data_IF_408962517585
#
_entry.id   IF_408962517585
#
_cell.length_a   1.000
_cell.length_b   1.000
_cell.length_c   1.000
_cell.angle_alpha   90.00
_cell.angle_beta   90.00
_cell.angle_gamma   90.00
#
_symmetry.space_group_name_H-M   'P 1'
#
loop_
_entity.id
_entity.type
_entity.pdbx_description
1 polymer ?
#
# COMPACT_ATOMS: atom_id res chain seq x y z
N UNK A 1 8.25 4.03 29.77
CA UNK A 1 7.70 4.02 28.32
C UNK A 1 7.44 3.04 27.83
N UNK A 2 7.13 1.60 28.53
CA UNK A 2 7.33 0.51 27.48
C UNK A 2 6.56 0.59 26.31
N UNK A 3 7.30 0.48 24.90
CA UNK A 3 6.51 0.26 24.23
C UNK A 3 5.62 -1.16 23.73
N UNK A 4 4.31 -1.15 23.64
CA UNK A 4 3.81 -2.55 23.76
C UNK A 4 4.55 -3.07 22.65
N UNK A 5 4.46 -4.41 22.44
CA UNK A 5 4.96 -5.43 22.05
C UNK A 5 4.05 -5.81 20.28
N UNK A 6 2.74 -5.44 20.59
CA UNK A 6 2.12 -5.65 19.66
C UNK A 6 2.04 -4.33 18.68
N UNK A 7 1.83 -3.19 19.01
CA UNK A 7 2.35 -1.89 18.82
C UNK A 7 3.66 -1.77 17.72
N UNK A 8 4.56 -2.47 18.51
CA UNK A 8 6.01 -2.74 17.69
C UNK A 8 5.97 -3.43 16.48
N UNK A 9 5.46 -4.36 16.69
CA UNK A 9 5.03 -5.51 15.60
C UNK A 9 4.19 -4.42 14.02
N UNK A 10 2.95 -4.51 14.47
CA UNK A 10 2.62 -3.59 13.52
C UNK A 10 3.01 -2.29 12.59
N UNK A 11 4.05 -1.31 13.31
CA UNK A 11 4.67 -0.53 13.37
C UNK A 11 5.65 -1.41 12.54
N UNK A 12 6.79 -2.32 12.49
CA UNK A 12 7.19 -2.75 11.44
C UNK A 12 6.90 -3.37 10.01
N UNK A 13 5.81 -4.14 10.12
CA UNK A 13 4.49 -4.45 8.96
C UNK A 13 4.36 -2.99 7.63
N UNK A 14 3.98 -2.26 8.61
CA UNK A 14 3.82 -0.79 8.05
C UNK A 14 4.97 -0.19 7.26
N UNK A 15 5.83 -0.28 7.68
CA UNK A 15 7.16 0.61 7.64
C UNK A 15 7.83 -0.10 6.18
N UNK A 16 7.74 -1.94 6.30
CA UNK A 16 8.29 -2.28 5.24
C UNK A 16 7.41 -1.88 4.29
N UNK A 17 5.86 -2.20 4.33
CA UNK A 17 4.81 -2.17 3.30
C UNK A 17 4.93 -0.83 2.57
N UNK A 18 5.04 0.45 3.07
CA UNK A 18 5.83 1.84 2.99
C UNK A 18 6.82 1.98 2.00
N UNK A 19 7.88 1.13 2.57
CA UNK A 19 8.77 1.16 1.76
C UNK A 19 8.82 0.40 0.43
N UNK A 20 8.43 -0.62 0.23
CA UNK A 20 7.96 -1.23 -1.05
C UNK A 20 7.35 -0.42 -2.13
N UNK A 21 5.92 0.19 -1.27
CA UNK A 21 5.34 1.46 -2.09
C UNK A 21 6.14 2.13 -2.56
N UNK A 22 6.93 3.15 -1.97
CA UNK A 22 7.90 3.93 -2.29
C UNK A 22 8.75 3.22 -3.33
N UNK A 23 9.46 2.42 -3.60
CA UNK A 23 10.19 1.35 -4.55
C UNK A 23 9.15 1.51 -5.50
N UNK A 24 8.37 1.26 -5.51
CA UNK A 24 7.09 0.73 -6.79
C UNK A 24 6.87 2.18 -7.24
N UNK A 25 6.27 2.94 -6.85
CA UNK A 25 6.28 4.94 -7.40
C UNK A 25 7.68 5.61 -8.10
N UNK A 26 8.70 5.17 -7.17
CA UNK A 26 10.35 5.38 -8.05
C UNK A 26 10.55 4.44 -9.55
N UNK A 27 9.83 3.51 -9.69
CA UNK A 27 10.28 2.54 -10.61
C UNK A 27 9.10 2.92 -11.84
N UNK A 28 8.29 3.52 -11.21
CA UNK A 28 7.15 4.54 -12.25
C UNK A 28 7.50 5.93 -12.40
N UNK A 29 8.98 6.63 -12.17
CA UNK A 29 9.09 7.77 -12.08
C UNK A 29 8.19 9.07 -10.99
N UNK A 30 7.86 8.10 -10.50
CA UNK A 30 7.16 9.49 -9.18
C UNK A 30 7.94 9.14 -7.99
N UNK A 31 7.94 10.60 -7.92
CA UNK A 31 8.84 10.79 -6.34
C UNK A 31 7.82 10.45 -5.07
N UNK A 32 8.46 10.13 -4.01
CA UNK A 32 7.44 9.98 -2.83
C UNK A 32 6.81 11.30 -2.30
N UNK A 33 7.13 12.11 -2.65
CA UNK A 33 6.26 13.32 -2.09
C UNK A 33 4.86 14.02 -3.11
N UNK A 34 4.80 13.72 -4.17
CA UNK A 34 4.09 13.53 -5.42
C UNK A 34 2.79 12.52 -5.18
N UNK A 35 3.15 11.72 -4.30
CA UNK A 35 2.45 10.48 -4.01
C UNK A 35 2.45 10.16 -2.78
N UNK A 36 1.20 10.58 -1.84
CA UNK A 36 1.01 10.26 -0.34
C UNK A 36 0.14 8.88 -0.27
N UNK A 37 0.93 7.72 0.13
CA UNK A 37 -0.26 6.41 0.76
C UNK A 37 0.39 6.67 2.26
N UNK A 38 -1.02 6.10 2.80
CA UNK A 38 -1.39 5.87 4.06
C UNK A 38 -2.10 4.34 4.47
N UNK A 39 -1.49 3.63 5.44
CA UNK A 39 -2.14 2.11 5.68
C UNK A 39 -3.44 2.37 7.07
N UNK A 40 -4.35 1.64 6.89
CA UNK A 40 -5.73 1.89 8.23
C UNK A 40 -5.84 0.80 7.81
N UNK A 41 -5.70 0.29 9.25
CA UNK A 41 -6.75 -1.17 9.77
C UNK A 41 -7.45 -1.18 9.86
N UNK A 42 -8.83 -1.59 9.30
CA UNK A 42 -10.35 -1.97 9.14
C UNK A 42 -10.40 -2.75 10.05
N UNK A 43 -10.82 -2.98 11.41
CA UNK A 43 -11.16 -3.93 12.14
C UNK A 43 -12.53 -4.06 12.43
N UNK A 44 -13.02 -5.07 11.17
CA UNK A 44 -14.38 -5.62 11.63
C UNK A 44 -14.39 -6.21 13.17
N UNK A 45 -15.38 -6.03 14.00
CA UNK A 45 -15.77 -6.46 15.08
C UNK A 45 -17.46 -7.23 14.33
N UNK A 46 -16.86 -8.67 13.90
CA UNK A 46 -17.83 -9.49 13.86
C UNK A 46 -18.69 -9.50 15.15
N UNK A 47 -19.66 -9.36 16.05
CA UNK A 47 -20.14 -9.55 16.98
C UNK A 47 -21.05 -10.45 16.65
N UNK A 48 -21.47 -11.47 15.86
CA UNK A 48 -22.28 -12.41 15.60
C UNK A 48 -21.73 -13.80 16.07
N UNK A 49 -20.33 -14.19 16.20
CA UNK A 49 -20.04 -15.47 16.79
C UNK A 49 -19.37 -15.08 17.65
N UNK A 50 -19.13 -15.56 19.12
CA UNK A 50 -18.03 -15.64 20.20
C UNK A 50 -17.22 -16.30 19.81
N UNK A 51 -15.90 -15.80 19.65
CA UNK A 51 -14.38 -16.64 18.77
C UNK A 51 -13.86 -15.75 18.24
N UNK A 52 -13.20 -14.80 19.05
CA UNK A 52 -11.28 -15.01 18.35
C UNK A 52 -11.00 -14.67 16.91
N UNK A 53 -11.87 -14.69 15.83
CA UNK A 53 -11.38 -14.01 14.49
C UNK A 53 -11.56 -12.55 13.63
N UNK A 54 -10.71 -12.12 14.34
CA UNK A 54 -10.25 -10.54 13.83
C UNK A 54 -9.79 -10.81 12.83
N UNK A 55 -10.59 -10.69 11.53
CA UNK A 55 -9.35 -11.03 10.13
C UNK A 55 -10.47 -9.27 9.80
N UNK A 56 -8.89 -8.77 10.89
CA UNK A 56 -8.81 -7.07 10.11
C UNK A 56 -8.16 -6.90 8.93
N UNK A 57 -9.13 -6.32 7.86
CA UNK A 57 -8.46 -6.08 6.77
C UNK A 57 -7.89 -4.34 6.65
N UNK A 58 -6.54 -4.27 6.28
CA UNK A 58 -5.84 -3.15 5.51
C UNK A 58 -6.40 -2.62 4.43
N UNK A 59 -6.31 -1.55 4.70
CA UNK A 59 -6.72 0.10 3.92
C UNK A 59 -5.67 0.47 3.46
N UNK A 60 -4.83 0.47 2.30
CA UNK A 60 -3.90 1.23 2.04
C UNK A 60 -4.51 2.41 0.65
N UNK A 61 -4.10 3.78 1.31
CA UNK A 61 -4.89 4.42 0.15
C UNK A 61 -4.06 5.48 -0.43
N UNK A 62 -3.73 5.76 -1.44
CA UNK A 62 -2.83 6.83 -1.87
C UNK A 62 -3.81 7.93 -2.33
N UNK A 63 -3.29 8.71 -1.04
CA UNK A 63 -4.22 10.28 -0.64
C UNK A 63 -4.17 10.93 -1.70
N UNK A 64 -2.41 11.28 -2.45
CA UNK A 64 -2.35 12.05 -3.30
C UNK A 64 -2.16 11.91 -4.87
N UNK A 65 -2.21 12.15 -5.82
CA UNK A 65 -1.41 12.03 -7.24
C UNK A 65 -0.37 12.85 -7.71
N UNK A 66 0.43 13.10 -8.37
CA UNK A 66 0.96 13.77 -9.88
C UNK A 66 0.22 14.60 -10.12
N UNK A 67 0.82 16.20 -10.19
CA UNK A 67 -0.20 17.19 -11.06
C UNK A 67 0.08 17.18 -12.33
N UNK A 68 1.73 16.78 -12.71
CA UNK A 68 1.86 16.57 -14.00
C UNK A 68 1.17 15.57 -14.50
N UNK A 69 0.59 15.50 -16.20
CA UNK A 69 -0.28 14.79 -16.77
C UNK A 69 0.44 13.63 -17.72
N UNK A 70 1.86 13.43 -17.52
CA UNK A 70 2.70 12.33 -17.55
C UNK A 70 2.67 11.32 -16.55
N UNK A 71 3.19 11.93 -15.14
CA UNK A 71 3.11 11.69 -14.11
C UNK A 71 2.36 10.42 -13.68
N UNK A 72 1.28 11.28 -14.33
CA UNK A 72 -0.49 10.93 -13.56
C UNK A 72 -0.94 9.50 -14.49
N UNK A 73 -0.54 9.90 -16.00
CA UNK A 73 -0.58 8.46 -16.48
C UNK A 73 0.02 7.22 -15.86
N UNK A 74 1.51 7.69 -15.66
CA UNK A 74 2.01 6.30 -14.98
C UNK A 74 1.80 5.63 -13.53
N UNK A 75 0.93 6.66 -12.93
CA UNK A 75 0.46 6.68 -11.34
C UNK A 75 -1.01 5.67 -12.02
N UNK A 76 -1.80 6.16 -12.67
CA UNK A 76 -2.87 5.17 -13.15
C UNK A 76 -2.25 3.72 -13.40
N UNK A 77 -1.65 3.57 -13.69
CA UNK A 77 -0.63 2.36 -14.72
C UNK A 77 -0.32 1.71 -13.27
N UNK A 78 0.36 2.38 -12.56
CA UNK A 78 1.04 1.87 -11.52
C UNK A 78 0.36 1.38 -10.17
N UNK A 79 -1.25 2.15 -10.32
CA UNK A 79 -2.66 1.47 -9.22
C UNK A 79 -2.97 0.05 -10.11
N UNK A 80 -3.07 0.36 -11.44
CA UNK A 80 -4.05 -1.00 -12.19
C UNK A 80 -3.03 -1.99 -11.77
N UNK A 81 -1.17 -2.07 -12.05
CA UNK A 81 -0.48 -3.11 -11.71
C UNK A 81 -0.82 -3.56 -10.54
N UNK A 82 -1.20 -2.58 -9.35
CA UNK A 82 -1.37 -3.50 -8.18
C UNK A 82 -2.52 -3.80 -7.72
N UNK A 83 -3.61 -3.76 -8.65
CA UNK A 83 -4.96 -3.88 -8.21
C UNK A 83 -5.65 -2.79 -7.54
N UNK A 84 -5.25 -1.79 -7.29
CA UNK A 84 -5.54 -0.85 -6.67
C UNK A 84 -7.07 -0.14 -7.70
N UNK A 85 -7.61 0.30 -6.99
CA UNK A 85 -8.88 1.36 -7.75
C UNK A 85 -8.70 2.27 -8.35
N UNK A 86 -8.94 2.70 -9.18
CA UNK A 86 -8.62 4.02 -9.81
C UNK A 86 -9.47 5.01 -9.56
N UNK A 87 -10.45 4.87 -9.21
CA UNK A 87 -11.43 5.79 -8.56
C UNK A 87 -11.59 6.52 -7.37
N UNK A 88 -10.93 5.21 -6.60
CA UNK A 88 -10.62 5.89 -5.02
C UNK A 88 -8.92 5.75 -4.48
N UNK A 89 -8.14 5.31 -5.49
CA UNK A 89 -7.22 5.25 -4.89
C UNK A 89 -6.83 4.31 -3.40
N UNK A 90 -7.83 3.29 -4.08
CA UNK A 90 -7.42 1.96 -2.90
C UNK A 90 -7.41 0.71 -3.01
N UNK A 91 -6.47 -0.14 -2.27
CA UNK A 91 -6.41 -1.34 -1.79
C UNK A 91 -6.35 -2.00 -0.53
N UNK A 92 -7.73 -3.00 -0.78
CA UNK A 92 -8.28 -3.56 0.43
C UNK A 92 -7.52 -5.18 0.48
N UNK A 93 -7.45 -5.37 1.25
CA UNK A 93 -6.76 -6.98 1.95
C UNK A 93 -5.98 -7.25 3.05
N UNK A 94 -5.71 -8.13 3.75
CA UNK A 94 -5.19 -8.52 4.88
C UNK A 94 -3.58 -8.21 4.14
N UNK A 95 -2.65 -7.67 5.59
CA UNK A 95 -0.99 -7.20 5.08
C UNK A 95 -0.61 -8.03 4.32
N UNK A 96 -0.84 -9.19 4.61
CA UNK A 96 -0.04 -10.39 3.46
C UNK A 96 -0.50 -10.00 1.99
N UNK A 97 -2.04 -9.79 1.70
CA UNK A 97 -2.29 -9.95 0.24
C UNK A 97 -1.65 -8.50 -0.26
N UNK A 98 -1.40 -7.50 0.80
CA UNK A 98 -1.42 -6.25 0.20
C UNK A 98 0.02 -6.37 0.17
N UNK A 99 1.04 -6.92 0.67
CA UNK A 99 2.14 -6.70 0.20
C UNK A 99 2.40 -8.12 -0.64
N UNK A 100 1.77 -9.16 -1.14
CA UNK A 100 1.90 -10.00 -2.58
C UNK A 100 1.23 -8.93 -3.75
N UNK A 101 0.05 -7.87 -3.46
CA UNK A 101 0.06 -6.97 -4.59
C UNK A 101 1.67 -5.84 -4.79
N UNK A 102 1.89 -5.69 -4.13
CA UNK A 102 2.96 -4.27 -4.43
C UNK A 102 4.41 -5.19 -4.79
N UNK A 103 4.47 -6.42 -4.15
CA UNK A 103 5.47 -7.56 -4.90
C UNK A 103 5.29 -7.67 -6.47
N UNK A 104 4.50 -8.23 -6.43
CA UNK A 104 3.11 -8.57 -8.29
C UNK A 104 3.68 -7.46 -8.93
N UNK A 105 3.27 -6.03 -8.23
CA UNK A 105 3.59 -4.95 -9.09
C UNK A 105 5.12 -4.81 -9.21
N UNK A 106 6.00 -4.25 -8.07
CA UNK A 106 7.44 -4.51 -8.28
C UNK A 106 8.01 -5.91 -9.33
N UNK A 107 7.18 -6.34 -9.29
CA UNK A 107 7.97 -7.94 -10.11
C UNK A 107 7.87 -7.12 -12.19
N UNK A 108 6.64 -6.50 -12.24
CA UNK A 108 6.40 -6.06 -13.75
C UNK A 108 6.89 -4.59 -13.95
N UNK A 109 6.57 -4.06 -12.98
CA UNK A 109 7.49 -2.19 -13.05
C UNK A 109 8.56 -2.33 -13.68
N UNK A 110 8.23 -0.94 -14.53
CA UNK A 110 9.75 -0.64 -14.97
C UNK A 110 11.17 -0.82 -14.52
N UNK A 111 11.62 -1.70 -15.01
CA UNK A 111 13.15 -1.69 -14.35
C UNK A 111 13.83 0.17 -14.60
N UNK A 112 14.21 0.53 -13.68
CA UNK A 112 15.13 1.66 -14.07
C UNK A 112 16.32 1.10 -14.58
N UNK A 113 16.73 1.86 -15.58
CA UNK A 113 17.80 1.42 -16.35
C UNK A 113 18.79 2.11 -15.70
N UNK A 114 19.60 1.19 -14.86
CA UNK A 114 21.54 1.29 -13.79
C UNK A 114 21.82 2.36 -14.86
N UNK A 115 22.06 3.69 -14.86
CA UNK A 115 22.82 4.65 -15.57
C UNK A 115 24.31 4.62 -14.86
#
# INVERSE_FOLDING_TARGET
MEKNPNQTMNNNVNIALMNKVNELASRYSIEPYEMVATLRDETRFDSAIGGHDMTGRSILTFESRPSDPSKFERYELMLETIGASLETGKLVGEDEELFRAIDKGLAVAPRLRSR
#
